data_IF_608837922057
#
_entry.id   IF_608837922057
#
_cell.length_a   1.000
_cell.length_b   1.000
_cell.length_c   1.000
_cell.angle_alpha   90.00
_cell.angle_beta   90.00
_cell.angle_gamma   90.00
#
_symmetry.space_group_name_H-M   'P 1'
#
loop_
_entity.id
_entity.type
_entity.pdbx_description
1 polymer ?
#
# COMPACT_ATOMS: atom_id res chain seq x y z
N UNK A 1 -19.19 -4.65 -2.26
CA UNK A 1 -18.83 -3.89 -1.99
C UNK A 1 -17.48 -4.22 -1.95
N UNK A 2 -16.58 -3.14 -2.23
CA UNK A 2 -14.44 -3.08 -1.97
C UNK A 2 -14.12 -2.41 -0.98
N UNK A 3 -13.44 -3.17 0.25
CA UNK A 3 -12.75 -2.10 1.00
C UNK A 3 -11.28 -1.92 0.57
N UNK A 4 -10.67 -1.07 0.71
CA UNK A 4 -9.19 -0.14 0.54
C UNK A 4 -8.53 0.41 1.58
N UNK A 5 -7.48 0.62 1.84
CA UNK A 5 -6.69 1.21 2.88
C UNK A 5 -6.33 1.94 2.28
N UNK A 6 -5.76 3.31 2.85
CA UNK A 6 -5.34 4.34 1.78
C UNK A 6 -3.93 4.57 2.43
N UNK A 7 -3.02 3.99 2.68
CA UNK A 7 -1.84 3.81 3.49
C UNK A 7 -0.38 3.29 2.64
N UNK A 8 0.44 3.64 3.74
CA UNK A 8 2.20 2.98 3.19
C UNK A 8 2.52 2.59 4.73
N UNK A 9 1.91 2.51 5.54
CA UNK A 9 2.27 1.95 6.96
C UNK A 9 2.00 0.20 6.66
N UNK A 10 3.63 -0.74 6.33
CA UNK A 10 3.00 -1.89 6.37
C UNK A 10 2.49 -2.76 8.07
N UNK A 11 2.24 -2.18 9.23
CA UNK A 11 1.90 -2.48 10.02
C UNK A 11 0.52 -2.46 9.86
N UNK A 12 0.16 -1.48 9.58
CA UNK A 12 -1.73 -1.34 9.50
C UNK A 12 -2.10 -2.39 8.23
N UNK A 13 -1.14 -2.21 7.23
CA UNK A 13 -2.34 -3.50 6.02
C UNK A 13 -1.56 -4.64 6.66
N UNK A 14 -0.78 -5.29 7.65
CA UNK A 14 -0.40 -6.46 7.74
C UNK A 14 -1.82 -7.13 8.65
N UNK A 15 -1.96 -5.73 9.77
CA UNK A 15 -3.15 -6.03 10.74
C UNK A 15 -4.51 -6.18 9.80
N UNK A 16 -4.48 -5.20 9.12
CA UNK A 16 -5.95 -5.40 8.32
C UNK A 16 -6.50 -6.59 7.65
N UNK A 17 -5.21 -7.14 7.19
CA UNK A 17 -4.81 -7.80 6.01
C UNK A 17 -5.49 -9.22 6.45
N UNK A 18 -5.00 -9.69 8.26
CA UNK A 18 -5.36 -10.80 8.81
C UNK A 18 -7.49 -10.80 9.48
N UNK A 19 -7.40 -9.58 9.65
CA UNK A 19 -9.03 -9.86 9.43
C UNK A 19 -9.76 -10.14 8.03
N UNK A 20 -9.29 -10.12 6.85
CA UNK A 20 -10.07 -10.79 5.64
C UNK A 20 -11.11 -9.70 5.36
N UNK A 21 -11.15 -8.53 6.02
CA UNK A 21 -11.87 -7.60 5.20
C UNK A 21 -11.18 -6.47 3.96
N UNK A 22 -9.77 -6.56 3.98
CA UNK A 22 -9.04 -5.99 2.89
C UNK A 22 -8.94 -6.47 1.92
N UNK A 23 -9.72 -5.69 1.00
CA UNK A 23 -9.24 -6.11 -0.74
C UNK A 23 -8.33 -5.58 -1.20
N UNK A 24 -7.74 -4.72 -0.98
CA UNK A 24 -6.32 -4.11 -1.81
C UNK A 24 -6.04 -2.79 -0.86
N UNK A 25 -5.10 -1.74 -1.55
CA UNK A 25 -4.07 -1.15 -0.99
C UNK A 25 -4.01 -0.04 -1.84
N UNK A 26 -4.21 0.97 -1.82
CA UNK A 26 -3.96 2.60 -2.63
C UNK A 26 -2.95 3.14 -1.48
N UNK A 27 -1.86 4.04 -2.80
CA UNK A 27 -0.50 4.48 -2.06
C UNK A 27 -0.54 5.80 -2.68
N UNK A 28 -0.19 7.11 -3.09
CA UNK A 28 0.32 7.60 -3.28
C UNK A 28 2.09 8.44 -3.07
N UNK A 29 2.90 9.43 -3.89
CA UNK A 29 4.29 9.77 -3.88
C UNK A 29 4.28 10.31 -2.33
N UNK A 30 2.89 10.86 -1.65
CA UNK A 30 3.41 11.45 -0.22
C UNK A 30 3.19 10.49 0.81
N UNK A 31 2.53 9.33 1.02
CA UNK A 31 2.16 8.26 1.88
C UNK A 31 3.37 7.64 1.69
N UNK A 32 4.14 7.30 0.89
CA UNK A 32 5.26 6.30 0.51
C UNK A 32 6.36 7.47 1.01
N UNK A 33 6.28 8.89 0.99
CA UNK A 33 7.77 9.51 1.42
C UNK A 33 7.38 9.74 2.95
N UNK A 34 6.37 9.78 3.83
CA UNK A 34 6.22 9.57 5.23
C UNK A 34 7.43 8.27 5.71
N UNK A 35 7.00 7.33 5.14
CA UNK A 35 7.85 6.10 5.25
C UNK A 35 8.93 6.60 5.16
N UNK A 36 9.39 7.17 4.77
CA UNK A 36 11.59 7.65 4.80
C UNK A 36 11.85 6.56 4.13
N UNK A 37 11.85 5.53 3.35
CA UNK A 37 12.17 4.06 3.04
C UNK A 37 11.84 4.38 1.24
N UNK A 38 12.70 3.63 0.51
CA UNK A 38 12.68 3.88 -1.00
C UNK A 38 11.51 3.15 -1.40
N UNK A 39 10.82 3.53 -2.77
CA UNK A 39 9.62 3.24 -3.09
C UNK A 39 9.13 2.10 -3.37
N UNK A 40 10.41 1.06 -4.00
CA UNK A 40 9.89 -0.13 -4.63
C UNK A 40 10.40 -1.05 -3.28
N UNK A 41 11.09 -1.08 -2.42
CA UNK A 41 11.00 -1.64 -0.89
C UNK A 41 9.10 -1.65 -0.37
N UNK A 42 9.04 -0.73 -0.08
CA UNK A 42 7.85 -0.39 0.39
C UNK A 42 6.30 -1.02 -0.42
N UNK A 43 6.81 -0.77 -1.44
CA UNK A 43 5.47 -1.38 -2.52
C UNK A 43 5.96 -2.44 -2.76
N UNK A 44 7.05 -3.03 -2.51
CA UNK A 44 7.07 -4.92 -2.44
C UNK A 44 6.57 -5.27 -1.59
N UNK A 45 6.67 -5.08 -0.26
CA UNK A 45 6.10 -5.27 1.06
C UNK A 45 4.84 -5.32 1.26
N UNK A 46 4.15 -4.13 0.72
CA UNK A 46 2.85 -3.85 0.60
C UNK A 46 2.05 -5.31 -0.24
N UNK A 47 2.90 -5.46 -1.24
CA UNK A 47 2.35 -6.23 -2.31
C UNK A 47 2.60 -8.48 -1.63
N UNK A 48 3.48 -8.08 -0.93
CA UNK A 48 3.65 -9.22 -0.52
C UNK A 48 2.21 -9.26 0.58
N UNK A 49 2.39 -8.07 1.71
CA UNK A 49 1.42 -8.08 2.52
C UNK A 49 -0.19 -8.47 2.09
N UNK A 50 -0.80 -8.12 1.28
CA UNK A 50 -1.63 -8.62 0.33
C UNK A 50 -2.03 -9.50 -0.78
N UNK A 51 -2.97 -9.99 -0.99
CA UNK A 51 -3.01 -10.91 -2.67
C UNK A 51 -3.98 -9.70 -3.23
N UNK A 52 -4.57 -8.79 -2.69
CA UNK A 52 -5.35 -7.68 -3.54
C UNK A 52 -4.82 -7.00 -4.32
N UNK A 53 -5.58 -6.21 -5.13
CA UNK A 53 -4.65 -4.66 -6.10
C UNK A 53 -3.96 -3.44 -5.07
N UNK A 54 -3.02 -3.26 -5.61
CA UNK A 54 -1.89 -2.36 -5.06
C UNK A 54 -1.53 -1.29 -6.00
N UNK A 55 -2.56 -0.19 -5.48
CA UNK A 55 -1.84 1.04 -6.47
C UNK A 55 -0.96 1.99 -6.52
N UNK A 56 -0.14 2.10 -7.10
CA UNK A 56 0.72 2.65 -7.00
C UNK A 56 0.97 4.05 -7.85
N UNK A 57 0.73 5.14 -8.04
CA UNK A 57 0.86 6.88 -8.37
C UNK A 57 2.52 6.40 -9.20
N UNK A 58 2.45 7.01 -10.30
CA UNK A 58 3.73 7.52 -10.93
C UNK A 58 4.00 9.26 -10.60
N UNK A 59 5.58 9.70 -10.47
CA UNK A 59 5.88 10.66 -11.10
C UNK A 59 6.12 11.36 -11.76
N UNK A 60 6.38 11.17 -12.95
CA UNK A 60 6.50 11.75 -14.05
C UNK A 60 5.34 12.11 -14.99
N UNK A 61 5.06 13.10 -15.44
CA UNK A 61 4.00 13.84 -16.38
C UNK A 61 3.50 13.99 -18.06
N UNK A 62 4.64 12.83 -18.25
CA UNK A 62 4.71 12.90 -19.46
C UNK A 62 4.51 11.22 -19.85
#
# INVERSE_FOLDING_TARGET
MKFFIDTADIGEIRELAVTGLLDGVTTNPSLIAKTGRPLFDVLTEICEAIEGPVSAEVTATD
#
